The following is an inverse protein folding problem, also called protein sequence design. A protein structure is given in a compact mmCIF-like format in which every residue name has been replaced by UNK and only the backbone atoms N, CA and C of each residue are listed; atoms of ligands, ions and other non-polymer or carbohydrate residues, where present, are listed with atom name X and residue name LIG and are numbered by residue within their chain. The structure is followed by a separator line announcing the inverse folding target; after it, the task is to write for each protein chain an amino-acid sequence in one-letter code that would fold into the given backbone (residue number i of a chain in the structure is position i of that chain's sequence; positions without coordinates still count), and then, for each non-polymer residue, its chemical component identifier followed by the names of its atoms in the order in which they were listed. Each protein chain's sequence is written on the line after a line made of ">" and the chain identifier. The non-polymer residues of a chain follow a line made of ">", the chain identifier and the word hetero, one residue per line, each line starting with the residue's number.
data_IF_342756710866
#
_entry.id   IF_342756710866
#
_cell.length_a   1.000
_cell.length_b   1.000
_cell.length_c   1.000
_cell.angle_alpha   90.00
_cell.angle_beta   90.00
_cell.angle_gamma   90.00
#
_symmetry.space_group_name_H-M   'P 1'
#
loop_
_entity.id
_entity.type
_entity.pdbx_description
1 polymer ?
#
# COMPACT_ATOMS: atom_id res chain seq x y z
N UNK A 1 -8.55 9.44 -108.66
CA UNK A 1 -7.34 10.19 -108.57
C UNK A 1 -7.39 11.04 -107.45
N UNK A 2 -6.66 11.64 -106.74
CA UNK A 2 -6.66 12.28 -105.76
C UNK A 2 -7.82 13.15 -105.01
N UNK A 3 -7.66 13.16 -103.83
CA UNK A 3 -7.66 13.70 -102.85
C UNK A 3 -8.06 15.00 -102.57
N UNK A 4 -8.41 15.56 -101.15
CA UNK A 4 -7.83 15.83 -99.68
C UNK A 4 -9.26 16.41 -98.91
N UNK A 5 -9.67 15.65 -97.65
CA UNK A 5 -9.77 16.33 -96.53
C UNK A 5 -9.67 15.58 -95.64
N UNK A 6 -9.57 15.90 -93.79
CA UNK A 6 -8.87 17.55 -93.43
C UNK A 6 -8.28 16.42 -91.72
N UNK A 7 -7.60 17.51 -90.98
CA UNK A 7 -6.67 16.61 -89.89
C UNK A 7 -7.80 16.94 -88.60
N UNK A 8 -7.77 15.81 -87.89
CA UNK A 8 -7.42 16.45 -86.19
C UNK A 8 -7.33 15.01 -85.53
N UNK A 9 -6.32 15.30 -84.52
CA UNK A 9 -6.07 14.24 -83.58
C UNK A 9 -5.93 12.47 -83.34
N UNK A 10 -4.73 12.41 -82.69
CA UNK A 10 -4.34 12.43 -81.07
C UNK A 10 -3.17 10.97 -81.13
N UNK A 11 -2.80 10.91 -79.87
CA UNK A 11 -1.60 10.14 -78.91
C UNK A 11 -0.23 10.09 -79.75
N UNK A 12 0.87 10.31 -78.63
CA UNK A 12 1.34 9.28 -78.21
C UNK A 12 2.28 9.70 -77.02
N UNK A 13 2.20 9.23 -75.65
CA UNK A 13 3.18 8.84 -74.85
C UNK A 13 4.67 9.41 -74.59
N UNK A 14 5.42 10.10 -73.65
CA UNK A 14 7.08 9.61 -73.37
C UNK A 14 7.71 10.63 -72.81
N UNK A 15 7.47 10.80 -71.74
CA UNK A 15 8.49 10.50 -70.94
C UNK A 15 10.52 11.27 -70.93
N UNK A 16 10.93 11.35 -69.91
CA UNK A 16 12.18 11.91 -69.45
C UNK A 16 12.32 13.91 -69.53
N UNK A 17 11.78 14.17 -68.01
CA UNK A 17 13.55 15.56 -67.92
C UNK A 17 13.20 15.26 -66.33
N UNK A 18 14.66 14.75 -66.06
CA UNK A 18 14.95 15.47 -64.25
C UNK A 18 16.56 15.63 -64.66
N UNK A 19 16.79 16.45 -63.62
CA UNK A 19 16.40 17.44 -62.55
C UNK A 19 16.91 18.74 -62.54
N UNK A 20 17.29 19.58 -61.57
CA UNK A 20 18.00 19.43 -60.56
C UNK A 20 17.40 20.73 -58.93
N UNK A 21 18.23 19.56 -57.78
CA UNK A 21 18.33 20.72 -56.43
C UNK A 21 17.30 21.45 -56.19
N UNK A 22 16.64 21.35 -55.19
CA UNK A 22 16.37 21.68 -54.09
C UNK A 22 16.23 20.90 -52.68
N UNK A 23 17.33 20.96 -51.91
CA UNK A 23 17.54 20.04 -50.86
C UNK A 23 16.32 21.11 -49.72
N UNK A 24 15.96 20.04 -48.93
CA UNK A 24 15.38 20.90 -47.46
C UNK A 24 14.09 21.12 -47.14
N UNK A 25 13.10 19.96 -47.49
CA UNK A 25 11.52 19.71 -46.72
C UNK A 25 11.66 18.48 -46.21
N UNK A 26 12.09 18.22 -44.96
CA UNK A 26 11.63 17.34 -43.54
C UNK A 26 10.97 16.26 -43.89
N UNK A 27 11.86 14.94 -43.49
CA UNK A 27 11.81 14.22 -43.06
C UNK A 27 10.22 13.84 -42.29
N UNK A 28 9.82 12.83 -41.79
CA UNK A 28 9.15 12.02 -40.59
C UNK A 28 8.45 12.83 -39.54
N UNK A 29 6.80 12.90 -39.79
CA UNK A 29 6.09 13.18 -38.50
C UNK A 29 5.46 11.72 -38.37
N UNK A 30 5.82 10.69 -38.06
CA UNK A 30 5.41 9.29 -37.38
C UNK A 30 6.54 9.28 -36.55
N UNK A 31 6.36 9.33 -35.58
CA UNK A 31 6.61 9.10 -33.93
C UNK A 31 6.15 9.99 -32.57
N UNK A 32 4.68 10.09 -32.61
CA UNK A 32 4.78 10.99 -30.95
C UNK A 32 3.53 10.65 -30.61
N UNK A 33 2.63 9.39 -30.52
CA UNK A 33 1.87 8.37 -29.67
C UNK A 33 2.91 7.72 -28.76
N UNK A 34 3.36 8.75 -28.10
CA UNK A 34 3.79 7.87 -26.71
C UNK A 34 2.34 8.09 -25.86
N UNK A 35 1.83 7.05 -25.36
CA UNK A 35 1.03 6.94 -24.36
C UNK A 35 2.00 7.48 -22.85
N UNK A 36 1.57 8.41 -22.91
CA UNK A 36 1.96 9.18 -21.29
C UNK A 36 1.43 8.75 -20.14
N UNK A 37 1.87 7.29 -20.10
CA UNK A 37 1.95 6.73 -19.02
C UNK A 37 2.93 7.65 -17.75
N UNK A 38 2.18 8.46 -17.39
CA UNK A 38 2.82 9.12 -16.08
C UNK A 38 2.81 8.56 -15.06
N UNK A 39 3.81 7.67 -14.51
CA UNK A 39 4.13 7.44 -13.42
C UNK A 39 2.63 7.50 -12.37
N UNK A 40 1.91 6.47 -11.96
CA UNK A 40 1.33 6.12 -10.72
C UNK A 40 2.53 5.46 -9.65
N UNK A 41 3.68 6.20 -9.55
CA UNK A 41 4.78 5.82 -8.80
C UNK A 41 4.01 6.84 -6.92
N UNK A 42 3.45 6.04 -6.41
CA UNK A 42 2.90 5.99 -4.94
C UNK A 42 3.38 4.78 -4.21
N UNK A 43 4.46 5.90 -3.42
CA UNK A 43 5.26 4.71 -2.64
C UNK A 43 5.64 3.54 -2.83
N UNK A 44 6.64 2.85 -4.21
CA UNK A 44 6.97 2.18 -4.46
C UNK A 44 8.74 2.01 -3.72
N UNK A 45 9.06 0.97 -2.73
CA UNK A 45 10.34 0.86 -1.82
C UNK A 45 11.27 0.55 -3.33
N UNK A 46 12.43 1.22 -3.46
CA UNK A 46 13.51 1.39 -4.57
C UNK A 46 14.09 0.32 -4.42
N UNK A 47 14.73 0.08 -5.22
CA UNK A 47 16.05 -1.06 -5.57
C UNK A 47 17.70 -0.57 -4.29
N UNK A 48 17.26 0.45 -4.51
CA UNK A 48 18.62 1.22 -3.16
C UNK A 48 17.78 1.15 -2.05
N UNK A 49 16.73 1.17 -1.57
CA UNK A 49 16.42 1.29 -0.55
C UNK A 49 16.54 -0.71 0.07
N UNK A 50 16.09 -1.54 -0.81
CA UNK A 50 16.10 -2.93 -0.55
C UNK A 50 17.97 -3.53 -0.41
N UNK A 51 18.53 -3.13 -0.88
CA UNK A 51 20.38 -3.17 -0.85
C UNK A 51 20.39 -2.56 0.33
N UNK A 52 20.33 -0.84 0.68
CA UNK A 52 20.43 -0.82 2.32
C UNK A 52 20.50 -1.60 3.28
N UNK A 53 18.91 -2.48 2.84
CA UNK A 53 18.29 -3.11 4.09
C UNK A 53 18.70 -4.61 4.18
N UNK A 54 19.06 -4.93 2.57
CA UNK A 54 20.31 -6.16 2.41
C UNK A 54 21.45 -5.84 3.56
N UNK A 55 21.66 -5.22 2.79
CA UNK A 55 22.95 -4.08 3.70
C UNK A 55 23.28 -4.47 5.42
N UNK A 56 22.36 -3.89 5.66
CA UNK A 56 22.01 -3.07 7.70
C UNK A 56 21.84 -4.77 7.93
N UNK A 57 20.78 -5.76 7.44
CA UNK A 57 20.12 -6.77 8.31
C UNK A 57 20.34 -8.00 7.65
N UNK A 58 20.23 -8.31 6.58
CA UNK A 58 20.55 -9.44 5.41
C UNK A 58 19.42 -10.01 4.73
N UNK A 59 19.66 -10.84 3.48
CA UNK A 59 18.85 -11.04 2.64
C UNK A 59 17.95 -11.55 2.84
N UNK A 60 17.02 -11.69 3.68
CA UNK A 60 16.13 -12.37 3.90
C UNK A 60 15.31 -11.04 4.60
N UNK A 61 15.91 -10.11 5.46
CA UNK A 61 14.85 -8.91 5.43
C UNK A 61 14.24 -8.26 3.66
N UNK A 62 15.30 -8.08 3.34
CA UNK A 62 15.39 -8.07 1.76
C UNK A 62 14.22 -8.78 1.23
N UNK A 63 14.24 -10.18 1.03
CA UNK A 63 13.06 -10.92 0.85
C UNK A 63 11.71 -10.54 1.57
N UNK A 64 11.65 -10.65 2.69
CA UNK A 64 10.51 -9.77 3.01
C UNK A 64 10.21 -9.15 2.93
N UNK A 65 10.36 -7.91 2.55
CA UNK A 65 10.19 -6.70 2.11
C UNK A 65 9.64 -6.73 0.56
N UNK A 66 10.36 -7.45 -0.30
CA UNK A 66 9.76 -7.90 -1.87
C UNK A 66 8.49 -8.53 -1.78
N UNK A 67 8.28 -9.27 -0.83
CA UNK A 67 7.38 -9.54 -0.47
C UNK A 67 5.62 -9.28 0.00
N UNK A 68 6.40 -8.02 0.30
CA UNK A 68 5.32 -7.02 1.23
C UNK A 68 4.95 -6.08 -0.31
N UNK A 69 6.00 -5.49 -0.93
CA UNK A 69 5.75 -5.26 -2.30
C UNK A 69 4.82 -6.13 -3.29
N UNK A 70 5.07 -6.98 -3.32
CA UNK A 70 4.73 -8.47 -3.97
C UNK A 70 2.83 -8.03 -3.45
N UNK A 71 2.97 -8.82 -2.23
CA UNK A 71 1.33 -8.64 -1.40
C UNK A 71 0.67 -6.91 -2.26
N UNK A 72 1.14 -5.72 -2.18
CA UNK A 72 0.61 -4.72 -2.18
C UNK A 72 -0.08 -4.83 -3.89
N UNK A 73 1.05 -5.15 -4.65
CA UNK A 73 0.88 -4.72 -6.20
C UNK A 73 -0.07 -5.86 -6.96
N UNK A 74 -0.65 -7.22 -6.05
CA UNK A 74 -1.18 -7.91 -6.22
C UNK A 74 -2.84 -7.75 -5.88
N UNK A 75 -3.17 -7.63 -4.61
CA UNK A 75 -4.28 -7.59 -4.11
C UNK A 75 -4.80 -5.98 -4.12
N UNK A 76 -4.17 -5.36 -4.92
CA UNK A 76 -5.50 -3.80 -5.10
C UNK A 76 -6.50 -4.18 -5.87
N UNK A 77 -6.88 -4.83 -6.42
CA UNK A 77 -8.45 -5.36 -7.19
C UNK A 77 -8.98 -6.00 -5.81
N UNK A 78 -8.87 -7.04 -5.02
CA UNK A 78 -9.51 -7.49 -3.92
C UNK A 78 -10.57 -6.69 -3.49
N UNK A 79 -11.44 -7.65 -2.67
CA UNK A 79 -12.88 -7.06 -1.65
C UNK A 79 -11.70 -6.70 -0.73
N UNK A 80 -12.59 -5.47 0.57
CA UNK A 80 -11.71 -5.59 1.13
C UNK A 80 -11.85 -6.60 2.59
N UNK A 81 -12.72 -7.22 2.71
CA UNK A 81 -12.43 -8.88 3.20
C UNK A 81 -11.24 -9.57 2.79
N UNK A 82 -11.23 -9.72 1.23
CA UNK A 82 -9.75 -10.62 0.84
C UNK A 82 -8.44 -9.74 1.31
N UNK A 83 -8.47 -8.38 1.09
CA UNK A 83 -7.44 -8.04 1.76
C UNK A 83 -7.13 -8.21 3.27
N UNK A 84 -7.90 -7.66 4.16
CA UNK A 84 -8.08 -8.15 5.51
C UNK A 84 -7.31 -9.70 5.45
N UNK A 85 -7.90 -10.70 4.75
CA UNK A 85 -7.35 -11.92 5.02
C UNK A 85 -5.80 -12.25 4.35
N UNK A 86 -5.50 -11.63 3.32
CA UNK A 86 -3.87 -11.75 2.90
C UNK A 86 -3.09 -10.90 3.61
N UNK A 87 -3.72 -9.67 3.98
CA UNK A 87 -2.76 -8.68 5.13
C UNK A 87 -2.71 -9.55 6.23
N UNK A 88 -3.55 -10.04 7.41
CA UNK A 88 -3.43 -10.26 7.96
C UNK A 88 -2.84 -11.49 8.66
N UNK A 89 -2.60 -12.89 7.31
CA UNK A 89 -1.99 -13.83 7.43
C UNK A 89 -0.44 -13.36 6.97
N UNK A 90 -0.33 -12.62 5.73
CA UNK A 90 1.10 -11.47 5.50
C UNK A 90 1.98 -11.65 6.69
N UNK A 91 1.77 -10.70 7.51
CA UNK A 91 2.43 -10.36 8.66
C UNK A 91 2.13 -11.28 10.05
N UNK A 92 1.51 -12.10 10.08
CA UNK A 92 1.29 -13.04 11.08
C UNK A 92 2.23 -14.53 10.57
N UNK A 93 2.80 -14.84 9.59
CA UNK A 93 3.65 -15.36 8.79
C UNK A 93 4.96 -14.63 8.82
N UNK A 94 5.45 -13.58 8.89
CA UNK A 94 6.52 -13.02 8.25
C UNK A 94 7.02 -12.21 9.86
N UNK A 95 6.76 -11.97 10.71
CA UNK A 95 7.01 -11.71 11.71
C UNK A 95 7.24 -12.57 12.79
N UNK A 96 7.74 -12.38 13.52
CA UNK A 96 8.28 -13.00 14.99
C UNK A 96 7.66 -12.17 16.31
N UNK A 97 7.39 -12.50 17.10
CA UNK A 97 6.77 -11.87 18.41
C UNK A 97 8.38 -11.53 19.28
N UNK A 98 8.26 -10.20 19.30
CA UNK A 98 9.14 -10.09 20.62
C UNK A 98 9.04 -8.58 21.00
N UNK A 99 9.26 -8.35 22.71
CA UNK A 99 9.32 -6.95 23.41
C UNK A 99 9.70 -6.43 22.54
N UNK A 100 9.59 -4.69 22.43
CA UNK A 100 10.16 -3.96 22.44
C UNK A 100 11.84 -3.67 22.97
N UNK A 101 11.87 -3.75 24.36
CA UNK A 101 12.49 -3.49 24.91
C UNK A 101 13.87 -4.73 24.63
N UNK A 102 13.17 -5.54 24.07
CA UNK A 102 15.03 -6.89 23.73
C UNK A 102 14.47 -6.22 21.85
N UNK A 103 13.99 -5.38 21.42
CA UNK A 103 14.24 -5.73 19.96
C UNK A 103 15.11 -4.07 19.73
N UNK A 104 14.47 -3.24 20.09
CA UNK A 104 14.59 -1.23 19.82
C UNK A 104 15.74 -1.21 21.51
N UNK A 105 15.92 -2.01 22.27
CA UNK A 105 16.36 -1.08 24.00
C UNK A 105 15.76 0.00 24.47
N UNK A 106 14.40 0.27 23.64
CA UNK A 106 13.12 1.23 24.01
C UNK A 106 12.07 0.28 24.59
N UNK A 107 11.56 0.94 25.50
CA UNK A 107 10.07 0.79 26.06
C UNK A 107 9.07 1.42 24.82
N UNK A 108 8.06 1.05 24.41
CA UNK A 108 6.97 1.58 23.40
C UNK A 108 7.37 2.11 22.16
N UNK A 109 8.20 1.68 21.87
CA UNK A 109 8.59 1.84 20.58
C UNK A 109 7.79 1.74 19.13
N UNK A 110 7.18 2.17 18.42
CA UNK A 110 6.16 1.92 17.33
C UNK A 110 7.15 2.01 16.13
N UNK A 111 7.03 0.60 15.74
CA UNK A 111 7.99 0.51 14.29
C UNK A 111 7.23 0.89 13.23
N UNK A 112 7.55 1.25 11.79
CA UNK A 112 7.04 1.72 11.05
C UNK A 112 7.33 -0.02 9.72
N UNK A 113 6.06 -0.16 8.93
CA UNK A 113 6.07 -1.47 8.29
C UNK A 113 7.36 -1.74 7.79
N UNK A 114 8.20 -1.02 7.53
CA UNK A 114 9.45 -1.14 7.15
C UNK A 114 10.57 -1.71 7.95
N UNK A 115 10.33 -1.02 8.92
CA UNK A 115 11.46 -1.34 10.03
C UNK A 115 10.71 -2.95 10.72
N UNK A 116 9.82 -3.04 10.77
CA UNK A 116 8.99 -4.46 11.49
C UNK A 116 9.49 -5.39 10.33
N UNK A 117 9.52 -5.17 8.85
CA UNK A 117 9.50 -6.53 8.28
C UNK A 117 11.10 -6.42 7.66
N UNK A 118 12.08 -5.32 7.81
CA UNK A 118 13.23 -5.72 8.14
C UNK A 118 14.29 -5.79 9.09
N UNK A 119 13.36 -6.03 10.11
CA UNK A 119 13.98 -6.94 11.22
C UNK A 119 13.16 -8.21 11.22
N UNK A 120 12.31 -8.54 10.91
CA UNK A 120 11.27 -9.79 10.79
C UNK A 120 10.97 -9.87 12.12
N UNK A 121 10.35 -8.87 13.21
CA UNK A 121 9.88 -8.64 14.28
C UNK A 121 9.51 -7.80 15.15
N UNK A 122 8.12 -7.97 15.84
CA UNK A 122 7.58 -6.75 16.58
C UNK A 122 7.05 -7.23 17.87
N UNK A 123 6.02 -6.37 18.07
CA UNK A 123 5.25 -6.71 19.40
C UNK A 123 3.91 -6.44 18.72
N UNK A 124 2.90 -6.19 19.66
CA UNK A 124 1.47 -5.89 19.55
C UNK A 124 0.94 -5.12 18.69
N UNK A 125 1.52 -3.76 19.17
CA UNK A 125 0.95 -2.67 18.34
C UNK A 125 1.94 -2.69 16.56
N UNK A 126 3.16 -3.17 16.57
CA UNK A 126 3.66 -3.56 15.17
C UNK A 126 3.00 -4.20 14.39
N UNK A 127 2.41 -4.95 14.71
CA UNK A 127 1.71 -5.84 14.17
C UNK A 127 -0.07 -5.43 13.23
N UNK A 128 -0.32 -4.94 14.59
CA UNK A 128 -1.40 -3.86 14.16
C UNK A 128 -1.12 -2.37 13.51
N UNK A 129 0.31 -1.79 13.42
CA UNK A 129 0.45 -0.89 12.88
C UNK A 129 0.93 -1.11 10.94
N UNK A 130 1.35 -2.16 11.10
CA UNK A 130 2.02 -2.68 10.12
C UNK A 130 0.90 -3.48 9.02
N UNK A 131 -0.19 -4.07 9.60
CA UNK A 131 -1.19 -4.12 8.84
C UNK A 131 -2.25 -3.30 8.30
N UNK A 132 -2.39 -1.87 9.32
CA UNK A 132 -3.21 -0.70 9.10
C UNK A 132 -2.77 0.02 7.86
N UNK A 133 -1.61 0.39 7.96
CA UNK A 133 -0.74 0.80 6.71
C UNK A 133 -0.90 0.23 5.69
N UNK A 134 -0.43 -0.78 5.40
CA UNK A 134 -0.74 -1.89 3.93
C UNK A 134 -2.23 -2.15 3.98
N UNK A 135 -3.16 -1.85 4.23
CA UNK A 135 -4.83 -1.77 4.37
C UNK A 135 -4.78 -0.14 4.07
N UNK A 136 -4.38 0.86 4.16
CA UNK A 136 -4.33 1.85 3.50
C UNK A 136 -3.83 1.83 2.32
N UNK A 137 -3.14 1.09 2.12
CA UNK A 137 -2.17 1.23 0.68
C UNK A 137 -2.58 0.63 -0.24
N UNK A 138 -3.79 -0.50 0.56
CA UNK A 138 -4.81 -0.88 -0.39
C UNK A 138 -6.00 -0.69 -0.63
N UNK A 139 -6.06 0.52 -0.48
CA UNK A 139 -7.28 1.75 -0.29
C UNK A 139 -8.38 0.96 0.24
N UNK A 140 -8.44 0.54 1.15
CA UNK A 140 -9.07 0.39 2.18
C UNK A 140 -9.17 1.35 3.10
N UNK A 141 -10.73 2.20 3.24
CA UNK A 141 -10.99 3.18 4.16
C UNK A 141 -10.50 3.26 5.37
N UNK A 142 -10.09 4.42 5.87
CA UNK A 142 -9.19 4.82 6.89
C UNK A 142 -10.53 5.05 7.80
N UNK A 143 -12.01 5.04 7.60
CA UNK A 143 -12.89 5.76 8.71
C UNK A 143 -13.25 4.14 9.01
N UNK A 144 -13.12 2.66 8.45
CA UNK A 144 -13.49 1.34 8.44
C UNK A 144 -12.34 0.79 9.44
N UNK A 145 -11.04 1.42 9.60
CA UNK A 145 -9.89 0.64 10.23
C UNK A 145 -9.58 1.85 11.84
N UNK A 146 -9.54 0.61 13.00
CA UNK A 146 -8.90 1.22 14.37
C UNK A 146 -7.69 0.19 14.73
N UNK A 147 -6.96 1.00 14.99
CA UNK A 147 -5.84 0.64 16.42
C UNK A 147 -6.38 0.21 17.27
N UNK A 148 -7.00 -0.71 17.62
CA UNK A 148 -7.83 -1.00 19.20
C UNK A 148 -6.56 -1.64 20.31
N UNK A 149 -6.34 -0.57 21.37
CA UNK A 149 -5.62 -1.15 22.81
C UNK A 149 -7.61 -1.32 23.53
N UNK A 150 -6.87 -3.12 23.55
CA UNK A 150 -7.72 -3.58 24.47
C UNK A 150 -6.79 -4.43 26.08
N UNK A 151 -7.46 -4.98 26.43
CA UNK A 151 -7.22 -5.75 27.73
C UNK A 151 -7.60 -7.43 27.62
N UNK A 152 -6.12 -8.22 27.30
CA UNK A 152 -6.12 -9.67 27.19
C UNK A 152 -6.32 -10.39 28.59
N UNK A 153 -7.50 -10.87 28.76
CA UNK A 153 -7.76 -10.89 29.92
C UNK A 153 -7.38 -12.75 29.93
N UNK A 154 -6.99 -13.32 29.39
CA UNK A 154 -6.94 -14.85 29.61
C UNK A 154 -5.37 -14.98 29.71
N UNK A 155 -4.79 -13.81 29.29
CA UNK A 155 -3.51 -13.78 29.29
C UNK A 155 -2.77 -12.79 30.55
N UNK A 156 -3.71 -11.91 30.77
CA UNK A 156 -3.59 -10.91 32.31
C UNK A 156 -2.87 -9.62 31.50
N UNK A 157 -2.82 -9.37 30.31
CA UNK A 157 -2.26 -7.79 29.85
C UNK A 157 -2.78 -6.67 29.18
N UNK A 158 -2.21 -5.91 28.62
CA UNK A 158 -2.65 -4.92 27.40
C UNK A 158 -2.35 -5.53 26.03
N UNK A 159 -2.88 -5.79 25.19
CA UNK A 159 -2.61 -5.82 24.09
C UNK A 159 -3.14 -4.91 23.01
N UNK A 160 -2.68 -5.00 21.85
CA UNK A 160 -3.32 -4.38 20.61
C UNK A 160 -3.93 -4.63 19.45
N UNK A 161 -4.45 -4.68 19.03
CA UNK A 161 -4.95 -5.24 17.73
C UNK A 161 -5.80 -3.92 16.78
N UNK A 162 -6.05 -4.74 15.64
CA UNK A 162 -6.17 -3.57 14.05
C UNK A 162 -8.00 -4.29 14.43
N UNK A 163 -8.71 -3.31 14.42
CA UNK A 163 -10.25 -3.80 13.61
C UNK A 163 -10.66 -2.88 13.16
N UNK A 164 -11.47 -3.64 11.77
CA UNK A 164 -12.22 -3.33 10.54
C UNK A 164 -13.90 -3.31 10.70
N UNK A 165 -14.30 -2.17 10.65
CA UNK A 165 -15.89 -1.81 10.98
C UNK A 165 -16.41 -2.13 9.30
N UNK A 166 -16.78 -2.69 8.94
CA UNK A 166 -17.94 -2.65 7.62
C UNK A 166 -18.96 -1.40 7.32
N UNK A 167 -19.30 -0.90 8.38
CA UNK A 167 -19.85 0.26 8.35
C UNK A 167 -20.00 0.60 9.86
N UNK A 168 -20.58 1.69 10.03
CA UNK A 168 -20.53 2.67 11.27
C UNK A 168 -20.98 1.49 12.63
N UNK A 169 -22.23 0.66 12.07
CA UNK A 169 -22.85 0.26 13.09
C UNK A 169 -22.56 -0.99 13.14
N UNK A 170 -21.87 -1.79 12.44
CA UNK A 170 -21.32 -3.57 12.55
C UNK A 170 -20.37 -3.57 13.56
N UNK A 171 -20.60 -4.83 13.85
CA UNK A 171 -20.04 -5.88 14.62
C UNK A 171 -17.88 -5.41 14.08
N UNK A 172 -16.78 -5.43 14.66
CA UNK A 172 -16.13 -5.04 13.95
C UNK A 172 -15.51 -6.52 14.00
N UNK A 173 -14.62 -6.90 13.03
CA UNK A 173 -13.70 -7.71 12.84
C UNK A 173 -12.72 -7.38 13.68
N UNK A 174 -11.42 -8.63 14.18
CA UNK A 174 -10.65 -8.31 14.90
C UNK A 174 -9.33 -8.95 13.79
N UNK A 175 -8.54 -8.24 14.02
CA UNK A 175 -7.40 -8.53 13.16
C UNK A 175 -6.22 -8.83 13.91
N UNK A 176 -5.35 -9.98 14.87
CA UNK A 176 -4.65 -10.23 15.63
C UNK A 176 -3.68 -11.04 15.47
N UNK A 177 -2.57 -10.98 16.51
CA UNK A 177 -1.05 -11.69 16.33
C UNK A 177 -1.24 -12.61 17.16
N UNK A 178 -2.35 -12.68 18.20
CA UNK A 178 -2.39 -14.08 19.17
C UNK A 178 -3.38 -14.78 19.00
N UNK A 179 -4.60 -14.50 18.15
CA UNK A 179 -5.44 -15.61 17.23
C UNK A 179 -5.28 -15.02 15.94
N UNK A 180 -4.71 -15.94 15.15
CA UNK A 180 -4.66 -15.43 13.20
C UNK A 180 -6.20 -15.55 12.62
N UNK A 181 -6.70 -16.15 13.14
CA UNK A 181 -7.96 -16.31 12.86
C UNK A 181 -8.92 -14.90 12.73
N UNK A 182 -9.32 -14.57 11.77
CA UNK A 182 -10.32 -12.52 11.42
C UNK A 182 -12.06 -13.23 12.29
N UNK A 183 -12.10 -12.74 13.39
CA UNK A 183 -12.97 -13.14 13.79
C UNK A 183 -14.06 -11.78 14.55
N UNK A 184 -15.30 -11.65 14.62
CA UNK A 184 -16.11 -10.46 15.30
C UNK A 184 -15.59 -10.53 16.35
N UNK A 185 -15.93 -9.13 16.89
CA UNK A 185 -15.46 -8.81 18.26
C UNK A 185 -15.83 -9.33 19.48
N UNK A 186 -17.43 -9.83 19.13
CA UNK A 186 -18.49 -10.09 19.85
C UNK A 186 -17.95 -11.79 20.48
N UNK A 187 -17.14 -12.57 19.26
CA UNK A 187 -16.58 -14.05 19.82
C UNK A 187 -15.28 -13.56 19.83
N UNK A 188 -14.72 -12.98 20.61
CA UNK A 188 -13.23 -12.56 21.01
C UNK A 188 -13.60 -12.02 22.61
N UNK A 189 -13.91 -12.57 23.27
CA UNK A 189 -14.77 -12.41 24.47
C UNK A 189 -13.19 -12.13 25.69
N UNK A 190 -12.15 -12.82 24.98
CA UNK A 190 -10.70 -12.47 25.93
C UNK A 190 -10.46 -11.26 25.45
N UNK A 191 -11.20 -10.56 24.52
CA UNK A 191 -10.78 -9.38 24.46
C UNK A 191 -11.20 -8.29 24.97
N UNK A 192 -11.16 -6.88 26.04
CA UNK A 192 -11.59 -5.96 26.19
C UNK A 192 -11.11 -4.68 26.24
N UNK A 193 -11.69 -3.85 24.88
CA UNK A 193 -11.41 -2.63 24.36
C UNK A 193 -11.19 -1.62 26.06
N UNK A 194 -10.76 -0.54 25.22
CA UNK A 194 -10.39 0.56 26.38
C UNK A 194 -10.23 1.38 25.49
N UNK A 195 -9.63 2.13 24.48
CA UNK A 195 -9.63 2.69 23.28
C UNK A 195 -8.95 2.44 21.55
N UNK A 196 -9.69 3.13 20.89
CA UNK A 196 -9.08 2.91 19.70
C UNK A 196 -8.95 4.29 19.28
N UNK A 197 -8.11 4.22 17.87
CA UNK A 197 -7.49 5.61 16.99
C UNK A 197 -7.39 5.11 15.58
N UNK A 198 -7.06 5.74 14.50
CA UNK A 198 -6.07 6.03 13.33
C UNK A 198 -5.99 7.41 13.17
N UNK A 199 -5.65 7.68 11.79
CA UNK A 199 -4.73 8.74 11.69
C UNK A 199 -5.64 10.18 12.02
N UNK A 200 -7.18 9.79 11.66
CA UNK A 200 -7.65 10.88 11.83
C UNK A 200 -8.30 11.23 12.91
N UNK A 201 -8.42 10.38 14.23
CA UNK A 201 -9.09 10.75 15.62
C UNK A 201 -8.76 9.37 16.66
N UNK A 202 -9.37 9.78 18.16
CA UNK A 202 -8.93 8.91 19.05
C UNK A 202 -10.30 8.62 19.91
N UNK A 203 -10.79 7.54 19.57
CA UNK A 203 -12.01 6.83 20.50
C UNK A 203 -11.55 6.16 21.96
N UNK A 204 -13.12 6.76 22.59
CA UNK A 204 -13.08 6.19 24.15
C UNK A 204 -13.49 4.96 23.91
N UNK A 205 -13.22 3.63 24.59
CA UNK A 205 -14.90 2.43 24.65
C UNK A 205 -15.36 2.87 25.59
N UNK A 206 -17.03 2.68 25.47
CA UNK A 206 -18.06 2.60 26.38
C UNK A 206 -19.08 1.72 26.23
N UNK A 207 -19.36 1.12 27.42
CA UNK A 207 -20.04 0.09 27.89
C UNK A 207 -21.33 -0.21 26.56
N UNK A 208 -21.52 1.20 26.21
CA UNK A 208 -22.72 0.20 24.89
C UNK A 208 -22.28 0.44 23.76
N UNK A 209 -21.11 -0.02 22.91
CA UNK A 209 -21.62 0.42 22.00
C UNK A 209 -20.64 1.14 20.14
N UNK A 210 -20.72 2.45 21.15
CA UNK A 210 -20.03 3.35 20.29
C UNK A 210 -19.11 4.32 21.25
N UNK A 211 -17.98 4.18 20.97
CA UNK A 211 -16.83 4.80 21.66
C UNK A 211 -17.33 6.53 21.47
N UNK A 212 -16.78 7.00 22.38
CA UNK A 212 -17.02 9.60 22.30
C UNK A 212 -15.23 8.94 21.45
N UNK A 213 -15.24 9.91 20.71
CA UNK A 213 -14.26 10.65 19.85
C UNK A 213 -14.36 11.21 21.15
N UNK A 214 -12.85 11.62 21.17
CA UNK A 214 -11.97 12.03 22.43
C UNK A 214 -11.45 13.60 21.58
N UNK A 215 -10.87 13.19 20.56
CA UNK A 215 -9.71 14.22 20.08
C UNK A 215 -9.15 13.35 18.42
N UNK A 216 -7.59 14.16 18.12
CA UNK A 216 -6.79 13.43 17.03
C UNK A 216 -5.72 12.52 18.03
N UNK A 217 -5.52 11.93 16.86
CA UNK A 217 -4.83 10.76 16.97
C UNK A 217 -3.16 11.07 17.05
N UNK A 218 -3.15 12.28 16.66
CA UNK A 218 -1.88 13.37 17.06
C UNK A 218 -1.52 13.74 18.31
N UNK A 219 -2.33 13.15 19.44
CA UNK A 219 -2.54 13.56 21.05
C UNK A 219 -1.32 12.62 21.58
N UNK A 220 -1.24 10.97 20.79
CA UNK A 220 -0.40 10.29 21.11
C UNK A 220 1.10 10.66 20.80
N UNK A 221 1.93 11.15 21.02
CA UNK A 221 3.63 11.20 20.65
C UNK A 221 3.67 10.25 20.00
N UNK A 222 3.92 8.56 20.61
CA UNK A 222 4.32 7.53 19.54
C UNK A 222 3.90 7.58 18.25
N UNK A 223 2.38 8.41 18.08
CA UNK A 223 2.16 8.34 16.42
C UNK A 223 2.52 9.47 15.45
N UNK A 224 2.57 10.71 16.29
CA UNK A 224 3.40 11.72 15.23
C UNK A 224 5.35 11.51 15.31
N UNK A 225 5.46 10.51 16.13
CA UNK A 225 7.14 10.51 15.82
C UNK A 225 6.95 9.05 14.85
N UNK A 226 6.17 8.17 14.75
CA UNK A 226 6.16 7.08 13.54
C UNK A 226 5.52 7.58 12.31
N UNK A 227 4.98 8.43 12.12
CA UNK A 227 4.16 9.55 10.99
C UNK A 227 5.76 9.73 10.18
N UNK A 228 6.85 10.57 10.99
CA UNK A 228 7.95 11.53 11.09
C UNK A 228 9.06 9.98 10.29
N UNK A 229 8.79 8.80 10.76
CA UNK A 229 9.62 8.28 10.45
C UNK A 229 9.31 7.41 9.05
N UNK A 230 8.15 7.53 8.72
CA UNK A 230 7.63 6.98 7.51
C UNK A 230 7.65 7.69 6.69
N UNK A 231 8.00 8.91 6.59
CA UNK A 231 7.96 10.30 5.49
C UNK A 231 9.56 9.68 5.36
N UNK A 232 10.71 9.39 5.93
CA UNK A 232 11.69 8.62 5.89
C UNK A 232 12.36 8.05 5.55
N UNK A 233 10.91 7.13 5.63
CA UNK A 233 11.09 5.03 4.64
C UNK A 233 10.87 5.04 3.21
N UNK A 234 10.45 6.71 2.49
CA UNK A 234 10.14 6.69 1.19
C UNK A 234 11.49 6.66 0.71
#
# INVERSE_FOLDING_TARGET
>A
MVSVADPSLMIVMKKWFRPPNNVMVCLVIALCLTPSYTLIAKGEITEAVLIKIEKKYNKFARERVEAWQKLIMTSQNLSDLEKLIVVNRFFNSNMIFIDDIALWGKEDYWATPLEALSIGAGDCEDYSIAKYFTLKQLDVDEEKLRITYVKAVNIGQAHMVLTYFENKRATPLVLDNLDIEIKPANLRTDLVPVYSFNGDGLWLAKSRGEGKRVGNASRLSLWEDLAKRMEADQ
#
